data_IF_147403669470
#
_entry.id   IF_147403669470
#
_cell.length_a   1.000
_cell.length_b   1.000
_cell.length_c   1.000
_cell.angle_alpha   90.00
_cell.angle_beta   90.00
_cell.angle_gamma   90.00
#
_symmetry.space_group_name_H-M   'P 1'
#
loop_
_entity.id
_entity.type
_entity.pdbx_description
1 polymer ?
#
# COMPACT_ATOMS: atom_id res chain seq x y z
N UNK A 1 -7.59 8.86 2.95
CA UNK A 1 -6.54 8.24 2.81
C UNK A 1 -5.99 7.06 3.06
N UNK A 2 -5.62 5.67 2.37
CA UNK A 2 -5.62 4.83 3.05
C UNK A 2 -4.61 4.23 1.74
N UNK A 3 -3.68 3.03 2.62
CA UNK A 3 -2.81 2.63 1.99
C UNK A 3 -3.31 0.84 1.52
N UNK A 4 -2.77 0.45 0.49
CA UNK A 4 -3.17 -0.67 0.36
C UNK A 4 -1.79 -1.85 0.36
N UNK A 5 -2.12 -2.70 1.05
CA UNK A 5 -1.41 -4.05 1.31
C UNK A 5 -1.30 -5.43 0.43
N UNK A 6 -0.97 -5.12 -0.93
CA UNK A 6 -0.73 -6.27 -1.86
C UNK A 6 -0.34 -6.99 -1.60
N UNK A 7 -1.15 -8.52 -1.39
CA UNK A 7 -1.10 -10.08 -0.87
C UNK A 7 -1.27 -10.83 -1.82
N UNK A 8 -0.56 -11.92 -1.90
CA UNK A 8 -1.05 -13.28 -2.49
C UNK A 8 -1.36 -14.81 -1.65
N UNK A 9 -0.08 -14.40 -0.81
CA UNK A 9 0.27 -15.72 0.10
C UNK A 9 -0.09 -15.38 1.30
N UNK A 10 0.12 -14.32 2.10
CA UNK A 10 0.30 -14.06 3.34
C UNK A 10 -0.69 -13.08 4.28
N UNK A 11 -0.86 -13.07 5.28
CA UNK A 11 -1.39 -11.77 6.31
C UNK A 11 -0.43 -10.94 5.98
N UNK A 12 -0.59 -9.57 5.93
CA UNK A 12 0.03 -8.13 6.28
C UNK A 12 0.57 -8.32 7.45
N UNK A 13 1.64 -7.62 7.99
CA UNK A 13 1.59 -7.34 9.43
C UNK A 13 0.79 -5.86 9.82
N UNK A 14 0.59 -5.20 8.76
CA UNK A 14 -0.64 -3.98 9.33
C UNK A 14 -1.98 -4.06 8.34
N UNK A 15 -3.00 -3.90 9.19
CA UNK A 15 -3.94 -4.67 8.88
C UNK A 15 -4.97 -3.45 9.54
N UNK A 16 -5.47 -2.09 9.14
CA UNK A 16 -5.74 -0.96 10.44
C UNK A 16 -7.10 0.00 9.13
N UNK A 17 -7.34 1.05 9.43
CA UNK A 17 -8.34 1.50 8.58
C UNK A 17 -7.17 2.60 8.08
N UNK A 18 -6.17 2.59 7.73
CA UNK A 18 -5.06 3.71 7.33
C UNK A 18 -4.20 2.34 6.29
N UNK A 19 -4.02 0.75 6.87
CA UNK A 19 -3.43 0.17 6.17
C UNK A 19 -4.46 -1.06 5.34
N UNK A 20 -5.09 -1.28 4.38
CA UNK A 20 -6.16 -2.13 4.23
C UNK A 20 -5.44 -3.28 3.48
N UNK A 21 -5.65 -4.59 3.54
CA UNK A 21 -5.62 -5.97 3.04
C UNK A 21 -5.92 -5.46 1.56
N UNK A 22 -5.44 -6.25 0.53
CA UNK A 22 -5.55 -6.65 -0.98
C UNK A 22 -5.12 -7.63 -1.40
N UNK A 23 -6.16 -8.68 -1.55
CA UNK A 23 -6.12 -9.82 -2.26
C UNK A 23 -5.16 -9.66 -4.10
N UNK A 24 -4.62 -10.48 -4.17
CA UNK A 24 -4.32 -10.42 -5.79
C UNK A 24 -3.95 -11.80 -6.30
N UNK A 25 -4.42 -12.00 -7.86
CA UNK A 25 -4.38 -13.53 -7.99
C UNK A 25 -5.56 -14.21 -6.74
N UNK A 26 -6.91 -13.60 -6.83
CA UNK A 26 -7.93 -14.08 -6.14
C UNK A 26 -8.92 -15.23 -7.01
N UNK A 27 -8.62 -14.99 -8.18
CA UNK A 27 -9.09 -16.09 -9.39
C UNK A 27 -8.85 -17.75 -9.17
N UNK A 28 -7.28 -17.55 -8.44
CA UNK A 28 -6.50 -18.70 -8.58
C UNK A 28 -6.29 -19.16 -7.13
N UNK A 29 -5.68 -18.72 -6.28
CA UNK A 29 -5.99 -18.73 -4.79
C UNK A 29 -6.38 -18.81 -4.07
N UNK A 30 -7.17 -19.77 -2.87
CA UNK A 30 -7.98 -19.21 -1.85
C UNK A 30 -7.92 -17.95 -1.38
N UNK A 31 -8.95 -17.24 -0.58
CA UNK A 31 -8.97 -15.98 -0.05
C UNK A 31 -8.17 -16.46 1.27
N UNK A 32 -7.27 -15.30 1.61
CA UNK A 32 -6.50 -15.58 2.94
C UNK A 32 -6.88 -15.01 3.82
N UNK A 33 -8.18 -13.81 4.38
CA UNK A 33 -8.65 -14.00 4.86
C UNK A 33 -10.11 -13.65 4.77
N UNK A 34 -10.92 -13.39 5.58
CA UNK A 34 -12.38 -12.73 5.74
C UNK A 34 -12.80 -10.96 5.03
N UNK A 35 -13.42 -10.33 4.17
CA UNK A 35 -13.70 -9.10 4.51
C UNK A 35 -12.11 -8.36 3.84
N UNK A 36 -11.70 -9.21 3.44
CA UNK A 36 -10.21 -8.13 2.46
C UNK A 36 -10.85 -8.08 0.57
N UNK A 37 -10.44 -6.92 0.12
CA UNK A 37 -10.53 -6.73 -1.15
C UNK A 37 -9.32 -8.19 -2.21
N UNK A 38 -10.41 -7.40 -3.10
CA UNK A 38 -10.21 -9.06 -3.89
C UNK A 38 -9.81 -8.46 -5.38
N UNK A 39 -8.55 -8.91 -6.55
CA UNK A 39 -8.47 -8.37 -7.58
C UNK A 39 -10.11 -8.75 -8.62
N UNK A 40 -10.34 -9.63 -8.40
CA UNK A 40 -11.57 -10.64 -9.43
C UNK A 40 -12.51 -10.55 -9.22
N UNK A 41 -13.20 -9.37 -8.48
CA UNK A 41 -14.46 -8.82 -7.84
C UNK A 41 -14.88 -7.57 -8.67
N UNK A 42 -15.70 -6.87 -9.19
CA UNK A 42 -16.65 -5.80 -10.02
C UNK A 42 -15.54 -5.78 -11.14
N UNK A 43 -15.78 -3.98 -11.61
CA UNK A 43 -14.68 -4.07 -13.20
C UNK A 43 -13.33 -4.53 -12.71
N UNK A 44 -12.38 -5.48 -13.84
CA UNK A 44 -11.27 -6.11 -12.99
C UNK A 44 -10.56 -6.77 -14.18
N UNK A 45 -9.52 -7.37 -14.29
CA UNK A 45 -8.42 -7.33 -15.06
C UNK A 45 -7.50 -8.88 -14.29
N UNK A 46 -8.15 -9.51 -13.35
CA UNK A 46 -7.42 -10.43 -12.17
C UNK A 46 -7.04 -11.77 -13.08
N UNK A 47 -7.51 -12.32 -14.72
CA UNK A 47 -7.23 -13.06 -15.44
C UNK A 47 -5.48 -12.83 -15.79
N UNK A 48 -5.13 -11.05 -15.94
CA UNK A 48 -3.78 -11.17 -16.04
C UNK A 48 -2.96 -10.56 -15.14
N UNK A 49 -2.98 -10.85 -13.99
CA UNK A 49 -2.33 -11.31 -13.00
C UNK A 49 -0.81 -11.88 -13.52
N UNK A 50 -0.84 -12.87 -14.10
CA UNK A 50 0.54 -13.28 -14.56
C UNK A 50 1.38 -12.48 -15.20
N UNK A 51 0.77 -11.50 -15.61
CA UNK A 51 1.74 -10.58 -16.42
C UNK A 51 1.96 -9.31 -16.08
N UNK A 52 0.76 -8.62 -14.81
CA UNK A 52 0.40 -7.74 -14.55
C UNK A 52 0.60 -7.28 -12.94
N UNK A 53 0.82 -8.17 -12.29
CA UNK A 53 1.22 -8.79 -10.74
C UNK A 53 0.35 -7.65 -10.40
N UNK A 54 0.85 -7.01 -9.31
CA UNK A 54 0.30 -5.99 -8.43
C UNK A 54 -0.22 -4.60 -9.05
N UNK A 55 -0.31 -4.58 -10.23
CA UNK A 55 -1.04 -4.11 -11.36
C UNK A 55 -2.43 -4.02 -11.46
N UNK A 56 -2.83 -5.77 -10.89
CA UNK A 56 -3.76 -6.11 -11.12
C UNK A 56 -5.27 -5.18 -10.15
N UNK A 57 -4.37 -4.64 -8.72
CA UNK A 57 -4.82 -4.04 -7.63
C UNK A 57 -5.07 -2.63 -8.24
N UNK A 58 -4.14 -2.23 -8.74
CA UNK A 58 -4.53 -0.79 -8.97
C UNK A 58 -4.99 -0.78 -10.06
N UNK A 59 -5.36 -1.03 -11.10
CA UNK A 59 -6.70 -0.78 -12.11
C UNK A 59 -8.17 -1.18 -11.35
N UNK A 60 -8.21 -2.29 -10.56
CA UNK A 60 -9.60 -2.57 -9.79
C UNK A 60 -9.62 -1.11 -8.58
N UNK A 61 -8.67 -1.11 -7.90
CA UNK A 61 -8.63 0.58 -7.41
C UNK A 61 -9.09 1.66 -7.80
N UNK A 62 -8.44 2.24 -9.63
CA UNK A 62 -9.39 3.10 -10.43
C UNK A 62 -9.83 2.76 -10.34
N UNK A 63 -10.85 1.45 -11.01
CA UNK A 63 -12.18 1.42 -11.25
C UNK A 63 -13.68 1.16 -10.33
N UNK A 64 -12.97 0.98 -9.17
CA UNK A 64 -14.05 0.47 -7.90
C UNK A 64 -13.61 1.48 -6.82
N UNK A 65 -12.96 2.57 -6.62
CA UNK A 65 -12.74 3.03 -5.51
C UNK A 65 -13.09 4.53 -6.01
N UNK A 66 -14.28 4.83 -5.81
CA UNK A 66 -14.51 6.41 -5.46
C UNK A 66 -13.97 6.93 -4.06
N UNK A 67 -12.50 6.62 -4.27
CA UNK A 67 -11.92 8.20 -3.12
C UNK A 67 -11.39 9.26 -3.21
N UNK A 68 -11.91 10.51 -2.77
CA UNK A 68 -11.43 11.27 -3.12
C UNK A 68 -9.74 11.88 -2.77
N UNK A 69 -9.47 10.95 -1.75
CA UNK A 69 -7.98 11.24 -1.26
C UNK A 69 -6.77 10.42 -1.71
N UNK A 70 -5.96 10.68 -0.98
CA UNK A 70 -4.50 9.71 -1.12
C UNK A 70 -4.60 8.17 -1.23
N UNK A 71 -4.34 7.51 -2.50
CA UNK A 71 -4.75 5.61 -2.62
C UNK A 71 -2.93 5.88 -2.30
N UNK A 72 -2.78 4.93 -1.78
CA UNK A 72 -1.21 3.93 -1.41
C UNK A 72 -1.40 3.03 -1.72
N UNK A 73 -0.21 2.13 -2.68
CA UNK A 73 0.06 0.78 -2.49
C UNK A 73 1.21 0.81 -2.20
N UNK A 74 1.40 -0.77 -1.38
CA UNK A 74 2.89 -0.96 -1.01
C UNK A 74 2.51 -3.01 -0.79
N UNK A 75 3.55 -3.50 -1.29
CA UNK A 75 4.04 -5.04 -0.84
C UNK A 75 3.40 -5.63 0.36
N UNK A 76 2.95 -6.75 0.44
CA UNK A 76 2.56 -6.97 2.18
C UNK A 76 3.98 -7.52 2.80
N UNK A 77 5.05 -7.32 2.68
CA UNK A 77 6.39 -7.45 3.41
C UNK A 77 7.32 -6.14 3.31
N UNK A 78 6.69 -5.24 2.12
CA UNK A 78 7.94 -4.06 2.23
C UNK A 78 7.10 -2.78 2.55
N UNK A 79 7.08 -2.40 3.67
CA UNK A 79 6.41 -1.10 4.07
C UNK A 79 7.25 0.51 3.86
N UNK A 80 6.44 1.49 3.53
CA UNK A 80 7.38 2.28 3.54
C UNK A 80 7.72 3.09 4.90
N UNK A 81 9.23 3.56 5.41
CA UNK A 81 9.04 3.89 6.66
C UNK A 81 9.11 5.58 6.30
N UNK A 82 7.78 6.09 6.98
CA UNK A 82 8.06 7.19 6.94
C UNK A 82 8.12 8.06 8.45
N UNK A 83 9.02 7.26 9.28
CA UNK A 83 9.72 7.68 10.65
C UNK A 83 11.24 7.63 10.02
N UNK A 84 11.66 7.81 9.20
CA UNK A 84 13.04 8.73 9.09
C UNK A 84 14.13 9.04 9.87
N UNK A 85 14.99 8.98 10.72
CA UNK A 85 15.77 10.21 11.08
C UNK A 85 15.99 11.05 9.99
N UNK A 86 15.33 12.37 10.08
CA UNK A 86 15.47 13.66 9.02
C UNK A 86 17.04 14.13 9.27
N UNK A 87 18.03 13.55 10.22
CA UNK A 87 19.11 13.96 10.00
C UNK A 87 20.45 12.97 9.48
N UNK A 88 20.14 11.89 8.94
CA UNK A 88 20.71 11.00 8.81
C UNK A 88 20.96 11.39 7.42
N UNK A 89 22.71 11.83 6.99
CA UNK A 89 23.09 11.85 5.93
C UNK A 89 23.09 10.29 4.60
N UNK A 90 22.66 9.16 5.31
CA UNK A 90 22.62 7.79 4.59
C UNK A 90 21.89 7.66 3.96
N UNK A 91 21.84 6.83 2.76
CA UNK A 91 21.26 6.97 1.62
C UNK A 91 19.99 6.04 2.45
N UNK A 92 18.36 6.35 1.75
CA UNK A 92 17.68 5.25 2.35
C UNK A 92 17.74 3.93 2.11
N UNK A 93 18.15 2.84 2.32
CA UNK A 93 17.90 1.04 1.78
C UNK A 93 17.18 0.64 2.27
N UNK A 94 16.76 -0.64 1.81
CA UNK A 94 16.04 -1.74 1.93
C UNK A 94 16.31 -2.21 3.53
N UNK A 95 15.99 -2.33 4.71
CA UNK A 95 16.02 -2.61 5.98
C UNK A 95 15.19 -4.09 6.22
N UNK A 96 16.31 -5.54 6.27
CA UNK A 96 15.19 -6.15 6.95
C UNK A 96 15.17 -6.10 8.02
N UNK A 97 13.96 -6.31 8.93
CA UNK A 97 13.77 -6.22 10.28
C UNK A 97 13.23 -7.27 10.61
N UNK A 98 12.92 -7.81 11.79
CA UNK A 98 12.70 -9.07 12.62
C UNK A 98 11.09 -8.54 12.67
N UNK A 99 10.43 -9.87 12.83
CA UNK A 99 8.84 -9.68 12.88
C UNK A 99 8.78 -8.80 14.35
N UNK A 100 9.14 -9.23 15.24
CA UNK A 100 9.31 -8.50 16.92
C UNK A 100 9.78 -7.32 17.11
N UNK A 101 10.71 -7.02 16.11
CA UNK A 101 11.09 -5.70 15.72
C UNK A 101 10.30 -4.47 15.12
N UNK A 102 9.83 -4.99 14.11
CA UNK A 102 8.76 -4.52 13.05
C UNK A 102 7.28 -4.17 14.17
N UNK A 103 6.92 -4.99 15.39
CA UNK A 103 5.51 -5.13 15.91
C UNK A 103 6.24 -3.50 17.04
N UNK A 104 7.51 -3.51 17.17
CA UNK A 104 7.84 -1.80 17.98
C UNK A 104 8.16 -0.84 17.22
N UNK A 105 8.13 -0.93 16.08
CA UNK A 105 8.55 0.32 15.12
C UNK A 105 7.35 0.94 15.03
N UNK A 106 8.11 2.75 15.04
CA UNK A 106 7.14 3.50 14.63
C UNK A 106 5.61 3.22 14.09
N UNK A 107 6.12 2.72 12.77
CA UNK A 107 4.76 2.56 11.30
C UNK A 107 4.23 1.69 12.23
N UNK A 108 4.12 0.68 13.26
CA UNK A 108 3.25 -0.28 13.77
C UNK A 108 2.80 0.42 15.29
N UNK A 109 3.57 1.21 16.00
CA UNK A 109 3.01 1.88 17.52
C UNK A 109 2.57 3.03 17.29
N UNK A 110 2.55 4.06 16.28
CA UNK A 110 1.89 5.58 16.15
C UNK A 110 0.46 5.21 15.51
N UNK A 111 0.06 6.19 16.20
CA UNK A 111 -1.57 6.41 16.42
C UNK A 111 -1.73 6.75 14.98
N UNK A 112 -3.01 6.08 13.94
CA UNK A 112 -3.43 6.55 12.72
C UNK A 112 -3.53 7.96 12.26
N UNK A 113 -3.94 9.06 13.44
CA UNK A 113 -4.06 10.07 13.32
C UNK A 113 -2.64 11.27 13.10
N UNK A 114 -1.74 10.58 13.96
CA UNK A 114 -0.39 10.93 13.34
C UNK A 114 0.45 10.67 12.65
N UNK A 115 -0.03 9.13 12.32
CA UNK A 115 0.85 8.67 11.16
C UNK A 115 0.20 9.50 9.79
N UNK A 116 -1.17 9.79 9.88
CA UNK A 116 -1.51 10.44 8.26
C UNK A 116 -1.36 11.64 8.48
N UNK A 117 -0.89 12.42 9.20
CA UNK A 117 -0.49 13.80 9.36
C UNK A 117 1.03 13.95 9.20
N UNK A 118 1.59 12.70 9.52
CA UNK A 118 3.12 13.01 8.74
C UNK A 118 3.17 12.39 7.44
N UNK A 119 2.27 11.72 6.92
CA UNK A 119 2.47 11.12 5.74
C UNK A 119 1.91 12.51 4.10
N UNK A 120 0.86 13.13 5.29
CA UNK A 120 0.15 14.75 4.57
C UNK A 120 1.80 15.27 4.24
N UNK A 121 1.91 15.77 5.64
CA UNK A 121 3.11 16.82 4.99
C UNK A 121 4.52 16.25 4.22
N UNK A 122 4.80 15.31 4.60
CA UNK A 122 5.61 14.75 3.51
C UNK A 122 5.42 14.79 1.87
N UNK A 123 4.33 14.70 1.64
CA UNK A 123 3.82 14.58 0.07
C UNK A 123 3.13 16.11 -0.23
N UNK A 124 2.97 16.93 1.09
CA UNK A 124 2.91 18.61 0.53
C UNK A 124 4.31 19.27 0.42
N UNK A 125 5.11 18.32 0.38
CA UNK A 125 6.56 18.47 -0.33
C UNK A 125 6.85 18.01 -1.51
N UNK A 126 6.57 17.26 -2.16
CA UNK A 126 6.20 16.36 -3.05
C UNK A 126 5.94 17.27 -4.03
N UNK A 127 6.18 18.04 -5.35
CA UNK A 127 5.94 18.88 -6.44
C UNK A 127 5.56 17.69 -7.42
N UNK A 128 4.67 17.46 -7.74
CA UNK A 128 4.09 16.74 -9.10
C UNK A 128 4.00 17.84 -10.38
N UNK A 129 5.04 17.54 -11.43
CA UNK A 129 5.23 18.04 -12.55
C UNK A 129 4.83 17.11 -13.59
N UNK A 130 3.27 17.32 -14.31
CA UNK A 130 2.27 17.00 -14.89
C UNK A 130 2.58 17.58 -16.03
N UNK A 131 3.47 16.84 -17.17
CA UNK A 131 3.44 18.05 -18.22
C UNK A 131 1.78 17.85 -18.80
N UNK A 132 1.75 19.00 -19.53
CA UNK A 132 0.18 19.08 -20.62
C UNK A 132 0.09 17.72 -21.63
N UNK A 133 -0.98 17.38 -21.75
CA UNK A 133 -1.09 16.41 -23.20
C UNK A 133 -1.01 17.20 -24.09
N UNK A 134 0.00 16.96 -25.20
CA UNK A 134 -0.12 17.57 -26.52
C UNK A 134 -1.44 16.75 -27.33
N UNK A 135 -2.59 17.19 -27.82
CA UNK A 135 -3.49 17.28 -28.22
C UNK A 135 -3.23 16.19 -29.45
#
# INVERSE_FOLDING_TARGET
>A
MKIFNITHKAIPYLNNDLYQSFQVNSGVNPIIFEGIYQDNTLDNIASQNDNFCELTACYWLWKNLNDDGYIGLCHYRRYFNFFPNKLSLKPSTQKRISAVNFKKHKIATTSIEEHKKIITNDLNHMILLCPEREK
#
